data_IF_201217831328
#
_entry.id   IF_201217831328
#
_cell.length_a   1.000
_cell.length_b   1.000
_cell.length_c   1.000
_cell.angle_alpha   90.00
_cell.angle_beta   90.00
_cell.angle_gamma   90.00
#
_symmetry.space_group_name_H-M   'P 1'
#
loop_
_entity.id
_entity.type
_entity.pdbx_description
1 polymer ?
#
# COMPACT_ATOMS: atom_id res chain seq x y z
N UNK A 1 34.31 -26.78 9.05
CA UNK A 1 33.27 -25.77 9.10
C UNK A 1 33.43 -24.21 8.73
N UNK A 2 33.57 -23.97 7.24
CA UNK A 2 33.91 -22.81 6.94
C UNK A 2 32.67 -22.25 5.55
N UNK A 3 32.25 -23.54 5.00
CA UNK A 3 31.56 -23.17 3.50
C UNK A 3 29.51 -23.23 4.17
N UNK A 4 29.40 -23.33 4.85
CA UNK A 4 27.66 -23.96 5.57
C UNK A 4 27.62 -22.26 5.94
N UNK A 5 28.05 -21.35 6.43
CA UNK A 5 27.77 -20.01 6.83
C UNK A 5 27.72 -18.69 5.80
N UNK A 6 28.27 -19.28 4.45
CA UNK A 6 28.08 -18.52 3.20
C UNK A 6 26.08 -18.08 2.50
N UNK A 7 25.60 -19.18 2.76
CA UNK A 7 24.33 -19.84 2.27
C UNK A 7 23.23 -18.87 2.93
N UNK A 8 23.44 -18.42 4.13
CA UNK A 8 22.40 -17.89 4.86
C UNK A 8 21.90 -16.29 4.75
N UNK A 9 22.01 -15.33 4.33
CA UNK A 9 22.83 -13.83 3.91
C UNK A 9 21.61 -13.72 2.58
N UNK A 10 20.87 -14.24 1.63
CA UNK A 10 20.67 -13.92 0.72
C UNK A 10 18.80 -14.05 0.40
N UNK A 11 18.28 -14.57 1.95
CA UNK A 11 16.40 -14.76 1.76
C UNK A 11 16.01 -13.53 2.27
N UNK A 12 16.84 -12.51 2.84
CA UNK A 12 16.12 -11.12 3.78
C UNK A 12 15.90 -9.90 2.60
N UNK A 13 15.92 -10.03 0.88
CA UNK A 13 15.95 -8.81 -0.16
C UNK A 13 14.52 -8.55 -0.21
N UNK A 14 13.45 -10.31 0.12
CA UNK A 14 12.34 -9.46 -0.27
C UNK A 14 10.85 -9.21 1.00
N UNK A 15 11.51 -8.57 2.04
CA UNK A 15 10.67 -7.80 2.53
C UNK A 15 10.57 -6.59 1.96
N UNK A 16 10.63 -5.89 0.31
CA UNK A 16 9.42 -5.37 0.15
C UNK A 16 8.10 -5.40 -0.04
N UNK A 17 7.59 -6.55 -0.02
CA UNK A 17 6.13 -6.96 -0.05
C UNK A 17 5.81 -5.64 1.25
N UNK A 18 5.34 -4.76 0.76
CA UNK A 18 4.19 -3.81 1.71
C UNK A 18 3.36 -4.29 1.42
N UNK A 19 2.89 -5.63 1.95
CA UNK A 19 1.14 -5.59 2.42
C UNK A 19 1.10 -4.66 3.51
N UNK A 20 0.45 -3.40 2.92
CA UNK A 20 -0.05 -2.57 3.92
C UNK A 20 -1.21 -3.80 4.82
N UNK A 21 -0.78 -3.26 6.09
CA UNK A 21 -1.55 -4.55 6.85
C UNK A 21 -3.12 -3.47 6.48
N UNK A 22 -4.02 -4.45 6.47
CA UNK A 22 -5.22 -3.53 5.63
C UNK A 22 -5.69 -3.18 7.09
N UNK A 23 -5.32 -2.07 7.18
CA UNK A 23 -5.86 -1.09 8.61
C UNK A 23 -7.39 -0.83 7.70
N UNK A 24 -7.83 -0.85 7.35
CA UNK A 24 -9.27 -1.21 6.77
C UNK A 24 -10.38 0.15 7.59
N UNK A 25 -9.79 -0.09 9.05
CA UNK A 25 -10.35 1.23 10.05
C UNK A 25 -9.63 2.51 10.04
N UNK A 26 -8.59 2.47 9.59
CA UNK A 26 -7.59 4.10 9.82
C UNK A 26 -8.07 4.49 8.35
N UNK A 27 -7.89 4.13 7.06
CA UNK A 27 -7.77 5.11 5.69
C UNK A 27 -9.00 5.01 5.36
N UNK A 28 -10.18 4.20 6.11
CA UNK A 28 -11.87 4.23 6.16
C UNK A 28 -12.19 5.93 6.73
N UNK A 29 -11.37 6.11 7.77
CA UNK A 29 -11.50 7.17 8.54
C UNK A 29 -11.39 8.39 7.95
N UNK A 30 -9.50 8.39 7.53
CA UNK A 30 -9.11 9.46 6.85
C UNK A 30 -9.86 9.92 5.42
N UNK A 31 -9.91 8.45 4.73
CA UNK A 31 -11.06 9.22 3.39
C UNK A 31 -12.06 9.73 3.64
N UNK A 32 -12.92 9.27 4.91
CA UNK A 32 -14.19 10.17 5.29
C UNK A 32 -14.26 11.23 5.23
N UNK A 33 -12.92 11.74 5.83
CA UNK A 33 -12.75 13.15 6.16
C UNK A 33 -12.46 13.98 4.69
N UNK A 34 -11.76 13.20 3.48
CA UNK A 34 -11.57 14.07 2.24
C UNK A 34 -12.53 14.15 1.76
N UNK A 35 -13.51 12.94 1.74
CA UNK A 35 -15.07 12.72 0.70
C UNK A 35 -15.80 12.35 1.23
N UNK A 36 -17.08 13.03 1.27
CA UNK A 36 -18.58 12.54 1.82
C UNK A 36 -19.20 11.17 1.47
N UNK A 37 -18.23 10.75 0.40
CA UNK A 37 -18.88 9.52 -0.18
C UNK A 37 -17.29 8.98 -0.58
N UNK A 38 -16.54 8.38 -0.37
CA UNK A 38 -15.50 7.46 -0.33
C UNK A 38 -15.67 6.09 -0.96
N UNK A 39 -15.00 6.68 -2.44
CA UNK A 39 -15.45 5.61 -3.37
C UNK A 39 -13.86 4.65 -3.63
N UNK A 40 -13.45 3.62 -3.42
CA UNK A 40 -12.20 3.43 -3.27
C UNK A 40 -12.27 2.34 -5.19
N UNK A 41 -13.27 2.73 -5.49
CA UNK A 41 -13.24 2.06 -7.51
C UNK A 41 -12.88 3.52 -7.96
N UNK A 42 -12.96 5.13 -7.43
CA UNK A 42 -12.79 5.80 -8.55
C UNK A 42 -11.24 5.76 -8.33
N UNK A 43 -10.37 6.76 -8.99
CA UNK A 43 -9.01 6.06 -9.17
C UNK A 43 -8.66 7.24 -8.72
N UNK A 44 -9.02 8.16 -8.71
CA UNK A 44 -8.59 9.71 -8.08
C UNK A 44 -9.04 9.66 -6.59
N UNK A 45 -10.12 9.33 -6.12
CA UNK A 45 -10.58 8.96 -4.74
C UNK A 45 -9.49 8.18 -3.84
N UNK A 46 -8.92 6.91 -4.88
CA UNK A 46 -8.35 6.01 -4.04
C UNK A 46 -7.13 6.52 -4.02
N UNK A 47 -6.06 7.15 -5.30
CA UNK A 47 -4.78 7.51 -5.11
C UNK A 47 -4.87 9.15 -4.33
N UNK A 48 -5.70 10.16 -4.37
CA UNK A 48 -5.66 11.04 -3.13
C UNK A 48 -5.77 10.61 -1.69
N UNK A 49 -6.65 9.51 -1.23
CA UNK A 49 -6.72 8.83 0.10
C UNK A 49 -5.42 8.48 0.11
N UNK A 50 -4.52 7.44 -0.79
CA UNK A 50 -3.37 7.07 -0.11
C UNK A 50 -2.09 7.43 -0.54
N UNK A 51 -2.41 8.90 -0.68
CA UNK A 51 -1.43 9.87 -0.80
C UNK A 51 -1.81 10.58 0.54
N UNK A 52 -3.02 11.02 1.10
CA UNK A 52 -3.28 11.90 1.98
C UNK A 52 -3.28 11.09 3.26
N UNK A 53 -3.75 9.59 3.24
CA UNK A 53 -3.91 8.96 4.84
C UNK A 53 -2.68 7.97 5.00
N UNK A 54 -2.26 7.35 3.81
CA UNK A 54 -1.44 6.39 4.16
C UNK A 54 0.37 6.78 3.85
N UNK A 55 0.20 8.57 2.89
CA UNK A 55 1.81 8.75 2.58
C UNK A 55 2.31 8.19 1.58
N UNK A 56 1.50 7.57 0.49
CA UNK A 56 1.90 7.39 -0.12
C UNK A 56 2.17 7.93 -1.50
N UNK A 57 2.95 7.33 -2.10
CA UNK A 57 3.09 8.16 -3.29
C UNK A 57 2.32 7.99 -4.45
N UNK A 58 2.44 8.82 -6.03
CA UNK A 58 1.52 8.27 -6.97
C UNK A 58 1.61 7.60 -7.62
N UNK A 59 3.16 6.88 -7.95
CA UNK A 59 3.18 5.73 -8.68
C UNK A 59 3.00 4.64 -7.44
N UNK A 60 3.23 4.21 -6.37
CA UNK A 60 2.43 3.02 -5.25
C UNK A 60 1.33 3.33 -5.04
N UNK A 61 0.65 4.54 -5.02
CA UNK A 61 -0.61 4.41 -4.72
C UNK A 61 -1.75 4.50 -6.49
N UNK A 62 -1.17 4.40 -7.71
CA UNK A 62 -1.53 3.92 -8.71
C UNK A 62 -1.90 2.61 -8.83
N UNK A 63 -0.90 1.91 -8.58
CA UNK A 63 -0.80 0.22 -8.50
C UNK A 63 -1.69 0.21 -7.89
N UNK A 64 -1.57 0.29 -6.03
CA UNK A 64 -2.17 -0.43 -4.77
C UNK A 64 -4.17 0.09 -5.24
N UNK A 65 -4.26 1.26 -5.93
CA UNK A 65 -5.40 1.34 -6.30
C UNK A 65 -5.65 0.28 -7.56
N UNK A 66 -5.15 0.38 -8.68
CA UNK A 66 -5.65 -0.57 -9.49
C UNK A 66 -5.52 -2.10 -8.95
N UNK A 67 -4.92 -2.51 -7.76
CA UNK A 67 -5.00 -4.06 -7.33
C UNK A 67 -6.33 -3.60 -6.30
N UNK A 68 -6.56 -3.05 -6.40
CA UNK A 68 -8.16 -2.44 -4.96
C UNK A 68 -9.37 -2.72 -6.34
N UNK A 69 -8.84 -2.90 -7.77
CA UNK A 69 -10.02 -2.33 -8.78
C UNK A 69 -10.67 -0.97 -9.03
N UNK A 70 -9.83 0.04 -9.17
CA UNK A 70 -10.27 1.29 -9.05
C UNK A 70 -10.03 1.41 -10.74
N UNK A 71 -10.80 2.51 -11.33
CA UNK A 71 -10.62 2.95 -12.74
C UNK A 71 -10.68 4.16 -12.74
#
# INVERSE_FOLDING_TARGET
MRKVAILSAAAFLLSGCWSDPEVTGSTNSCAANLYSQYNPKVMDQCVNACIKCDHGNVTTCTTSCTLKGAR
#
